data_IF_531512125499
#
_entry.id   IF_531512125499
#
_cell.length_a   1.000
_cell.length_b   1.000
_cell.length_c   1.000
_cell.angle_alpha   90.00
_cell.angle_beta   90.00
_cell.angle_gamma   90.00
#
_symmetry.space_group_name_H-M   'P 1'
#
loop_
_entity.id
_entity.type
_entity.pdbx_description
1 polymer ?
#
# COMPACT_ATOMS: atom_id res chain seq x y z
N UNK A 1 -25.85 -14.70 4.60
CA UNK A 1 -23.85 -14.37 3.56
C UNK A 1 -22.88 -13.90 2.75
N UNK A 2 -22.63 -12.48 2.61
CA UNK A 2 -22.04 -12.33 1.41
C UNK A 2 -20.88 -12.32 1.47
N UNK A 3 -20.13 -12.83 2.05
CA UNK A 3 -18.64 -12.91 2.31
C UNK A 3 -18.32 -14.27 2.65
N UNK A 4 -16.97 -14.62 2.33
CA UNK A 4 -16.41 -15.58 2.63
C UNK A 4 -14.80 -15.33 3.10
N UNK A 5 -15.03 -16.15 4.19
CA UNK A 5 -13.16 -16.10 4.68
C UNK A 5 -12.63 -17.22 3.97
N UNK A 6 -11.48 -17.17 3.42
CA UNK A 6 -10.67 -18.36 3.25
C UNK A 6 -9.61 -17.93 4.59
N UNK A 7 -9.05 -19.22 5.02
CA UNK A 7 -7.96 -19.13 6.02
C UNK A 7 -7.42 -19.94 5.50
N UNK A 8 -5.89 -20.13 5.77
CA UNK A 8 -4.65 -21.07 5.54
C UNK A 8 -5.14 -21.77 4.56
N UNK A 9 -5.97 -21.98 3.17
CA UNK A 9 -6.19 -22.45 2.35
C UNK A 9 -5.06 -22.11 1.04
N UNK A 10 -5.39 -23.08 0.28
CA UNK A 10 -5.08 -22.82 -1.09
C UNK A 10 -6.43 -22.44 -2.29
N UNK A 11 -6.18 -20.86 -2.33
CA UNK A 11 -6.95 -20.25 -3.63
C UNK A 11 -6.00 -21.12 -5.17
N UNK A 12 -6.75 -22.10 -5.84
CA UNK A 12 -6.93 -22.07 -7.21
C UNK A 12 -7.56 -21.02 -8.13
N UNK A 13 -6.81 -20.84 -9.06
CA UNK A 13 -7.48 -20.13 -10.46
C UNK A 13 -8.85 -20.61 -11.07
N UNK A 14 -9.08 -21.82 -10.43
CA UNK A 14 -10.07 -22.65 -10.52
C UNK A 14 -11.09 -22.33 -9.62
N UNK A 15 -10.73 -22.34 -8.36
CA UNK A 15 -11.36 -22.11 -7.02
C UNK A 15 -12.05 -20.97 -6.88
N UNK A 16 -11.18 -19.68 -7.48
CA UNK A 16 -11.01 -18.23 -7.21
C UNK A 16 -12.02 -17.94 -8.85
N UNK A 17 -11.31 -18.19 -9.74
CA UNK A 17 -11.98 -17.11 -10.87
C UNK A 17 -12.60 -18.03 -11.95
N UNK A 18 -12.29 -19.15 -12.60
CA UNK A 18 -13.24 -20.02 -13.45
C UNK A 18 -12.56 -21.29 -12.89
N UNK A 19 -13.82 -22.57 -13.60
CA UNK A 19 -12.91 -23.87 -13.61
C UNK A 19 -13.18 -23.79 -15.13
N UNK A 20 -11.71 -24.73 -15.63
CA UNK A 20 -11.77 -24.17 -17.22
C UNK A 20 -12.73 -25.58 -17.74
N UNK A 21 -12.72 -26.96 -17.00
CA UNK A 21 -13.32 -27.89 -17.62
C UNK A 21 -14.84 -27.29 -17.74
N UNK A 22 -15.48 -26.91 -16.71
CA UNK A 22 -17.36 -26.55 -16.12
C UNK A 22 -17.37 -25.18 -17.13
N UNK A 23 -16.55 -24.22 -17.18
CA UNK A 23 -16.75 -22.81 -17.47
C UNK A 23 -17.47 -22.11 -16.22
N UNK A 24 -17.58 -22.67 -15.11
CA UNK A 24 -18.28 -22.70 -13.54
C UNK A 24 -17.24 -21.42 -13.18
N UNK A 25 -18.08 -20.29 -12.68
CA UNK A 25 -16.96 -18.90 -12.03
C UNK A 25 -16.62 -19.22 -10.88
N UNK A 26 -15.67 -19.12 -10.24
CA UNK A 26 -15.24 -19.37 -8.74
C UNK A 26 -15.76 -18.63 -8.04
N UNK A 27 -15.05 -18.41 -6.69
CA UNK A 27 -15.37 -17.68 -5.54
C UNK A 27 -16.16 -15.71 -6.25
N UNK A 28 -15.41 -15.23 -6.63
CA UNK A 28 -14.89 -14.12 -7.28
C UNK A 28 -16.20 -13.67 -7.70
N UNK A 29 -17.30 -14.51 -8.47
CA UNK A 29 -18.47 -14.48 -9.22
C UNK A 29 -19.58 -14.86 -8.07
N UNK A 30 -19.65 -15.24 -7.28
CA UNK A 30 -20.20 -16.07 -5.77
C UNK A 30 -20.45 -15.24 -4.48
N UNK A 31 -19.57 -14.21 -4.21
CA UNK A 31 -19.76 -13.45 -3.17
C UNK A 31 -19.55 -11.92 -3.39
N UNK A 32 -19.63 -11.12 -2.60
CA UNK A 32 -19.63 -9.56 -2.26
C UNK A 32 -18.15 -9.66 -2.18
N UNK A 33 -17.43 -10.26 -0.78
CA UNK A 33 -16.49 -9.92 -0.39
C UNK A 33 -15.67 -11.46 -0.26
N UNK A 34 -14.13 -11.37 -0.37
CA UNK A 34 -13.32 -12.56 -0.25
C UNK A 34 -12.31 -11.78 0.58
N UNK A 35 -12.26 -12.20 2.07
CA UNK A 35 -10.81 -12.39 2.95
C UNK A 35 -10.01 -13.27 2.82
N UNK A 36 -8.78 -13.07 2.61
CA UNK A 36 -7.82 -14.46 2.93
C UNK A 36 -7.16 -14.06 3.95
N UNK A 37 -7.64 -14.83 4.97
CA UNK A 37 -6.25 -14.73 6.33
C UNK A 37 -5.13 -15.50 6.01
N UNK A 38 -4.07 -14.43 6.42
CA UNK A 38 -2.82 -14.82 6.59
C UNK A 38 -2.51 -15.70 4.93
N UNK A 39 -2.27 -14.10 4.45
CA UNK A 39 -2.05 -14.22 3.10
C UNK A 39 -0.65 -14.70 2.50
N UNK A 40 -0.24 -16.28 2.66
CA UNK A 40 1.21 -16.96 2.56
C UNK A 40 1.12 -17.01 1.06
N UNK A 41 2.46 -18.02 1.63
CA UNK A 41 3.04 -18.66 0.14
C UNK A 41 1.85 -19.81 -0.93
N UNK A 42 0.94 -20.11 0.47
CA UNK A 42 0.18 -21.14 -0.07
C UNK A 42 -1.26 -20.77 -0.91
N UNK A 43 -1.51 -19.05 -0.76
CA UNK A 43 -2.62 -19.11 -1.63
C UNK A 43 -2.26 -18.37 -2.87
N UNK A 44 -0.74 -18.19 -3.32
CA UNK A 44 -0.61 -17.91 -4.68
C UNK A 44 0.81 -19.09 -5.10
N UNK A 45 0.75 -20.34 -4.84
CA UNK A 45 0.92 -21.70 -5.40
C UNK A 45 0.98 -21.41 -6.87
N UNK A 46 -0.47 -21.79 -6.76
CA UNK A 46 -0.95 -21.53 -7.90
C UNK A 46 -0.31 -20.40 -9.53
N UNK A 47 0.28 -20.97 -10.42
CA UNK A 47 0.81 -19.62 -10.96
C UNK A 47 -0.20 -18.88 -11.49
N UNK A 48 -1.32 -19.26 -12.00
CA UNK A 48 -1.94 -18.36 -12.57
C UNK A 48 -2.65 -17.47 -12.02
N UNK A 49 -2.92 -17.63 -10.62
CA UNK A 49 -3.61 -16.77 -9.01
C UNK A 49 -3.10 -15.23 -9.54
N UNK A 50 -2.19 -14.96 -10.06
CA UNK A 50 -1.64 -13.72 -9.55
C UNK A 50 -1.76 -12.99 -10.69
N UNK A 51 -1.45 -13.36 -11.87
CA UNK A 51 -1.82 -12.87 -13.07
C UNK A 51 -3.22 -12.47 -13.28
N UNK A 52 -4.28 -13.52 -13.00
CA UNK A 52 -5.72 -13.50 -13.09
C UNK A 52 -6.27 -12.48 -11.75
N UNK A 53 -5.69 -12.29 -11.04
CA UNK A 53 -6.24 -11.19 -10.15
C UNK A 53 -5.23 -10.04 -10.03
N UNK A 54 -4.28 -9.53 -10.79
CA UNK A 54 -4.03 -7.98 -11.72
C UNK A 54 -4.86 -7.66 -12.60
N UNK A 55 -5.47 -8.80 -13.28
CA UNK A 55 -6.58 -8.47 -14.31
C UNK A 55 -7.82 -7.91 -13.89
N UNK A 56 -7.99 -8.70 -12.66
CA UNK A 56 -9.55 -8.81 -12.55
C UNK A 56 -9.52 -7.44 -11.34
N UNK A 57 -8.15 -7.23 -10.46
CA UNK A 57 -8.23 -6.07 -9.84
C UNK A 57 -7.98 -4.85 -10.61
N UNK A 58 -7.81 -4.79 -12.03
CA UNK A 58 -7.74 -3.55 -12.93
C UNK A 58 -9.08 -3.00 -12.98
N UNK A 59 -9.39 -3.91 -14.33
CA UNK A 59 -10.73 -3.84 -14.97
C UNK A 59 -12.08 -5.06 -13.95
N UNK A 60 -11.80 -5.62 -13.67
CA UNK A 60 -13.11 -6.39 -12.48
C UNK A 60 -13.40 -7.41 -13.91
N UNK A 61 -12.80 -7.68 -14.96
CA UNK A 61 -13.08 -9.18 -15.85
C UNK A 61 -11.57 -9.75 -15.34
N UNK A 62 -11.71 -10.91 -16.06
CA UNK A 62 -10.63 -12.24 -16.37
C UNK A 62 -10.78 -12.94 -17.38
N UNK A 63 -9.66 -13.47 -17.54
CA UNK A 63 -9.56 -14.72 -18.60
C UNK A 63 -9.07 -15.39 -18.57
N UNK A 64 -9.28 -16.90 -18.36
CA UNK A 64 -8.30 -17.76 -18.25
C UNK A 64 -8.48 -18.68 -19.37
N UNK A 65 -7.20 -19.18 -19.97
CA UNK A 65 -6.59 -19.72 -21.27
C UNK A 65 -7.93 -21.07 -20.64
N UNK A 66 -8.52 -21.14 -21.98
CA UNK A 66 -9.76 -22.44 -22.72
C UNK A 66 -11.05 -21.79 -23.20
N UNK A 67 -11.92 -22.51 -23.09
CA UNK A 67 -13.40 -22.39 -23.39
C UNK A 67 -14.40 -21.31 -22.84
N UNK A 68 -13.62 -20.77 -21.78
CA UNK A 68 -15.06 -20.14 -21.16
C UNK A 68 -14.96 -18.53 -21.51
N UNK A 69 -14.05 -18.33 -21.93
CA UNK A 69 -13.70 -16.76 -22.69
C UNK A 69 -13.77 -15.41 -21.48
N UNK A 70 -14.06 -14.36 -21.35
CA UNK A 70 -14.05 -13.30 -20.71
C UNK A 70 -14.80 -13.58 -19.99
N UNK A 71 -14.32 -13.48 -18.61
CA UNK A 71 -15.89 -13.16 -17.43
C UNK A 71 -15.68 -11.68 -16.76
N UNK A 72 -16.84 -11.17 -15.74
CA UNK A 72 -17.02 -10.13 -15.11
C UNK A 72 -17.48 -10.81 -13.61
N UNK A 73 -16.93 -9.62 -12.91
CA UNK A 73 -16.58 -10.17 -11.28
C UNK A 73 -17.26 -8.64 -10.36
N UNK A 74 -17.46 -8.83 -9.17
CA UNK A 74 -17.67 -7.31 -8.45
C UNK A 74 -17.27 -7.85 -6.59
N UNK A 75 -16.73 -8.91 -6.93
CA UNK A 75 -16.54 -9.06 -5.39
C UNK A 75 -15.16 -8.34 -4.66
N UNK A 76 -15.38 -7.70 -3.51
CA UNK A 76 -14.37 -7.30 -3.45
C UNK A 76 -12.73 -8.05 -3.16
N UNK A 77 -11.32 -7.75 -2.69
CA UNK A 77 -10.93 -8.91 -1.98
C UNK A 77 -10.21 -8.05 -1.01
N UNK A 78 -9.69 -8.94 0.04
CA UNK A 78 -9.41 -8.47 1.55
C UNK A 78 -8.30 -9.45 1.28
N UNK A 79 -7.24 -8.72 1.68
CA UNK A 79 -5.63 -9.52 2.12
C UNK A 79 -5.59 -9.02 3.45
N UNK A 80 -5.38 -10.14 4.18
CA UNK A 80 -5.08 -9.56 5.78
C UNK A 80 -3.52 -10.41 6.21
N UNK A 81 -2.53 -9.85 6.60
CA UNK A 81 -1.50 -10.61 6.89
C UNK A 81 -0.81 -9.84 8.37
N UNK A 82 0.17 -10.24 8.70
CA UNK A 82 0.39 -10.04 10.79
C UNK A 82 1.71 -9.89 10.62
N UNK A 83 2.21 -8.68 10.58
CA UNK A 83 3.18 -7.72 11.09
C UNK A 83 3.84 -8.68 12.10
N UNK A 84 4.88 -9.36 12.48
CA UNK A 84 5.89 -9.97 13.33
C UNK A 84 6.55 -9.25 14.18
N UNK A 85 6.87 -7.75 13.73
CA UNK A 85 7.64 -7.12 14.42
C UNK A 85 7.41 -6.20 14.97
N UNK A 86 7.53 -5.13 15.49
CA UNK A 86 7.48 -3.75 15.99
C UNK A 86 7.32 -2.49 14.13
N UNK A 87 6.00 -1.97 14.10
CA UNK A 87 6.01 -1.06 12.71
C UNK A 87 7.09 -0.33 12.44
N UNK A 88 7.69 0.13 13.57
CA UNK A 88 9.00 1.19 13.23
C UNK A 88 10.40 0.89 12.96
N UNK A 89 10.51 -0.69 13.08
CA UNK A 89 11.41 -1.36 12.80
C UNK A 89 11.01 -2.06 11.54
N UNK A 90 10.53 -2.45 10.96
CA UNK A 90 10.03 -2.86 9.55
C UNK A 90 10.16 -1.72 8.87
N UNK A 91 9.40 -0.44 9.20
CA UNK A 91 9.77 0.64 8.29
C UNK A 91 10.92 0.62 8.57
N UNK A 92 12.04 0.24 8.86
CA UNK A 92 13.33 1.15 9.28
C UNK A 92 13.96 0.26 8.04
N UNK A 93 13.83 -0.99 8.08
CA UNK A 93 14.20 -2.09 7.45
C UNK A 93 14.14 -2.64 6.24
N UNK A 94 12.60 -2.76 6.30
CA UNK A 94 12.10 -3.07 4.69
C UNK A 94 10.63 -2.39 4.67
N UNK A 95 9.89 -3.11 4.21
CA UNK A 95 8.27 -2.55 3.83
C UNK A 95 7.46 -3.20 4.27
N UNK A 96 5.94 -2.81 4.80
CA UNK A 96 4.83 -3.10 5.22
C UNK A 96 4.04 -4.07 4.33
N UNK A 97 4.82 -4.56 3.08
CA UNK A 97 3.96 -5.68 2.34
C UNK A 97 4.60 -6.84 2.59
N UNK A 98 5.78 -6.64 3.62
CA UNK A 98 6.96 -8.25 4.02
C UNK A 98 6.58 -9.60 3.91
N UNK A 99 5.10 -9.40 5.00
CA UNK A 99 4.34 -10.44 5.15
C UNK A 99 3.90 -11.13 3.82
N UNK A 100 3.28 -10.45 3.06
CA UNK A 100 3.34 -11.36 1.58
C UNK A 100 4.58 -12.00 1.09
N UNK A 101 4.17 -13.46 0.15
CA UNK A 101 5.17 -14.04 -0.39
C UNK A 101 5.64 -13.59 -1.11
N UNK A 102 7.15 -13.96 -1.38
CA UNK A 102 8.05 -13.24 -2.66
C UNK A 102 7.57 -12.99 -3.47
N UNK A 103 6.96 -14.10 -4.17
CA UNK A 103 6.24 -13.74 -5.57
C UNK A 103 5.11 -12.38 -5.43
N UNK A 104 4.56 -11.99 -4.66
CA UNK A 104 3.86 -10.51 -4.62
C UNK A 104 5.06 -9.87 -4.18
N UNK A 105 5.90 -9.88 -3.29
CA UNK A 105 6.47 -8.91 -2.77
C UNK A 105 7.64 -7.91 -4.07
N UNK A 106 7.81 -9.62 -4.86
CA UNK A 106 8.94 -8.96 -6.14
C UNK A 106 8.00 -8.31 -7.60
N UNK A 107 6.36 -8.56 -7.23
CA UNK A 107 5.63 -8.01 -8.41
C UNK A 107 4.83 -6.63 -8.05
N UNK A 108 5.55 -5.41 -8.36
CA UNK A 108 5.30 -4.03 -7.95
C UNK A 108 3.94 -3.75 -8.84
N UNK A 109 3.86 -4.83 -10.15
CA UNK A 109 2.70 -3.94 -11.13
C UNK A 109 1.02 -4.57 -9.55
N UNK A 110 1.55 -6.01 -9.03
CA UNK A 110 0.58 -6.46 -8.38
C UNK A 110 0.11 -5.23 -6.98
N UNK A 111 1.17 -4.94 -6.26
CA UNK A 111 1.14 -4.03 -5.59
C UNK A 111 0.52 -2.86 -5.49
N UNK A 112 0.70 -2.07 -6.85
CA UNK A 112 0.40 -1.14 -7.23
C UNK A 112 -1.15 -1.00 -7.42
N UNK A 113 -1.91 -2.08 -7.85
CA UNK A 113 -3.08 -2.40 -7.65
C UNK A 113 -4.36 -2.65 -6.67
N UNK A 114 -3.17 -2.53 -5.44
CA UNK A 114 -3.90 -2.48 -3.98
C UNK A 114 -4.81 -1.63 -3.93
N UNK A 115 -6.11 -0.79 -3.97
CA UNK A 115 -6.54 0.05 -3.84
C UNK A 115 -6.13 0.68 -2.58
N UNK A 116 -5.93 0.03 -1.13
CA UNK A 116 -6.45 0.65 0.10
C UNK A 116 -5.52 -0.13 1.26
N UNK A 117 -4.75 0.02 1.88
CA UNK A 117 -4.02 0.01 3.12
C UNK A 117 -4.80 0.31 4.27
N UNK A 118 -5.24 -0.43 4.84
CA UNK A 118 -5.85 -0.11 6.14
C UNK A 118 -4.60 -0.72 7.73
N UNK A 119 -3.89 0.21 8.55
CA UNK A 119 -2.99 0.27 9.35
C UNK A 119 -3.52 -0.54 10.48
N UNK A 120 -3.57 -2.15 10.85
CA UNK A 120 -4.40 -2.34 11.54
C UNK A 120 -3.87 -2.31 13.31
N UNK A 121 -2.27 -1.93 13.27
CA UNK A 121 -1.98 -1.13 14.43
C UNK A 121 -2.72 -0.15 15.24
N UNK A 122 -3.08 0.84 14.55
CA UNK A 122 -4.11 1.38 14.58
C UNK A 122 -5.59 1.41 15.36
N UNK A 123 -5.85 0.33 14.67
CA UNK A 123 -7.22 0.43 15.31
C UNK A 123 -7.45 -0.13 16.74
N UNK A 124 -8.11 0.33 17.54
CA UNK A 124 -8.35 -0.35 18.70
C UNK A 124 -8.70 -1.90 18.70
N UNK A 125 -7.68 -2.08 19.71
CA UNK A 125 -7.79 -3.58 20.27
C UNK A 125 -9.45 -4.12 20.60
N UNK A 126 -9.77 -4.99 20.30
CA UNK A 126 -10.81 -5.47 20.78
C UNK A 126 -10.98 -5.96 22.56
N UNK A 127 -11.84 -5.36 23.34
CA UNK A 127 -11.46 -5.42 24.96
C UNK A 127 -12.49 -5.83 25.05
N UNK A 128 -13.04 -6.58 26.46
CA UNK A 128 -14.51 -6.88 26.55
C UNK A 128 -15.12 -6.11 27.40
N UNK A 129 -14.76 -4.65 27.12
CA UNK A 129 -15.47 -3.13 27.74
C UNK A 129 -16.40 -2.71 25.95
N UNK A 130 -15.67 -3.32 24.79
CA UNK A 130 -16.63 -3.07 23.61
C UNK A 130 -17.83 -3.78 23.17
N UNK A 131 -17.92 -5.26 24.69
CA UNK A 131 -19.33 -5.51 24.30
C UNK A 131 -20.58 -4.64 24.85
N UNK A 132 -21.51 -4.48 23.96
CA UNK A 132 -22.25 -3.91 24.22
C UNK A 132 -23.56 -4.54 25.13
N UNK A 133 -24.02 -4.15 26.01
CA UNK A 133 -25.32 -4.97 26.72
C UNK A 133 -26.81 -4.00 26.28
N UNK A 134 -26.80 -3.24 24.96
CA UNK A 134 -27.88 -3.07 24.21
C UNK A 134 -28.45 -3.98 23.13
N UNK A 135 -29.16 -4.04 22.48
CA UNK A 135 -29.56 -4.58 21.44
C UNK A 135 -28.99 -4.08 19.84
N UNK A 136 -28.61 -5.07 19.32
CA UNK A 136 -28.06 -4.66 17.53
C UNK A 136 -28.43 -5.31 16.93
N UNK A 137 -28.27 -4.67 15.31
CA UNK A 137 -28.87 -4.95 14.24
C UNK A 137 -28.80 -6.51 14.28
N UNK A 138 -29.41 -7.35 13.66
CA UNK A 138 -29.58 -8.54 13.17
C UNK A 138 -28.59 -8.33 11.99
N UNK A 139 -27.66 -9.47 12.53
CA UNK A 139 -26.64 -9.41 11.53
C UNK A 139 -26.91 -9.85 9.94
N UNK A 140 -27.71 -10.74 9.70
CA UNK A 140 -29.00 -10.75 8.52
C UNK A 140 -29.49 -9.99 8.01
N UNK A 141 -29.93 -9.21 8.27
CA UNK A 141 -30.70 -8.01 7.77
C UNK A 141 -29.72 -6.93 7.41
N UNK A 142 -28.55 -6.52 8.44
CA UNK A 142 -27.38 -6.09 7.76
C UNK A 142 -26.97 -6.11 7.11
N UNK A 143 -26.57 -7.80 6.51
CA UNK A 143 -25.83 -8.04 5.39
C UNK A 143 -26.17 -8.08 3.83
N UNK A 144 -28.21 -7.93 4.35
CA UNK A 144 -28.87 -7.86 3.11
C UNK A 144 -28.88 -6.29 2.65
N UNK A 145 -28.84 -5.10 3.94
CA UNK A 145 -28.74 -4.04 3.68
C UNK A 145 -27.73 -3.51 3.11
N UNK A 146 -26.34 -4.06 3.22
CA UNK A 146 -25.52 -3.90 2.23
C UNK A 146 -24.98 -4.62 0.90
N UNK A 147 -25.29 -5.54 0.83
CA UNK A 147 -25.67 -6.44 -0.39
C UNK A 147 -26.58 -5.22 -1.47
N UNK A 148 -27.79 -4.57 -0.36
CA UNK A 148 -28.47 -3.73 -1.77
C UNK A 148 -27.97 -2.60 -1.98
N UNK A 149 -27.07 -2.01 -0.81
CA UNK A 149 -26.14 -0.60 -0.87
C UNK A 149 -25.24 -0.80 -2.40
N UNK A 150 -24.89 -1.99 -2.42
CA UNK A 150 -23.58 -1.98 -3.83
C UNK A 150 -24.13 -2.00 -5.22
N UNK A 151 -25.98 -1.64 -5.37
CA UNK A 151 -26.85 -1.31 -6.37
C UNK A 151 -26.40 0.39 -6.62
N UNK A 152 -26.15 1.24 -5.88
CA UNK A 152 -25.63 2.66 -5.60
C UNK A 152 -24.57 2.78 -6.01
N UNK A 153 -24.11 4.05 -6.63
CA UNK A 153 -22.82 4.23 -7.13
C UNK A 153 -22.75 6.04 -6.94
N UNK A 154 -21.82 6.63 -6.03
CA UNK A 154 -20.73 7.56 -6.08
C UNK A 154 -19.80 8.15 -6.32
N UNK A 155 -19.21 7.57 -7.37
CA UNK A 155 -18.07 7.64 -7.65
C UNK A 155 -17.28 8.51 -7.80
N UNK A 156 -18.43 9.80 -8.22
CA UNK A 156 -18.47 11.05 -8.96
C UNK A 156 -18.44 12.11 -8.05
N UNK A 157 -19.36 11.99 -6.81
CA UNK A 157 -19.33 12.61 -5.78
C UNK A 157 -18.02 13.61 -5.61
N UNK A 158 -17.01 13.26 -5.56
CA UNK A 158 -15.46 14.19 -5.20
C UNK A 158 -16.02 15.41 -6.74
N UNK A 159 -16.58 15.34 -7.44
CA UNK A 159 -16.16 16.18 -8.70
C UNK A 159 -17.21 17.29 -8.18
N UNK A 160 -18.45 17.41 -7.21
CA UNK A 160 -19.02 18.31 -7.02
C UNK A 160 -18.42 19.75 -6.38
N UNK A 161 -17.34 19.55 -5.36
CA UNK A 161 -16.78 19.87 -4.73
C UNK A 161 -14.85 19.91 -4.80
N UNK A 162 -14.61 19.01 -5.38
CA UNK A 162 -12.90 18.52 -5.10
C UNK A 162 -12.10 18.38 -6.58
N UNK A 163 -11.05 18.86 -6.68
CA UNK A 163 -10.26 18.23 -7.83
C UNK A 163 -9.46 17.40 -7.39
N UNK A 164 -9.40 16.20 -7.76
CA UNK A 164 -7.86 15.26 -7.42
C UNK A 164 -6.26 16.13 -7.76
N UNK A 165 -5.39 15.98 -7.25
CA UNK A 165 -4.05 16.73 -7.26
C UNK A 165 -3.63 15.95 -8.65
N UNK A 166 -2.48 16.42 -9.02
CA UNK A 166 -2.18 15.70 -10.31
C UNK A 166 -1.39 14.72 -10.16
N UNK A 167 -0.61 14.24 -9.14
CA UNK A 167 0.29 13.17 -8.86
C UNK A 167 -0.70 11.96 -8.61
N UNK A 168 -2.09 12.14 -8.79
CA UNK A 168 -2.66 10.93 -8.51
C UNK A 168 -3.06 10.60 -10.20
N UNK A 169 -2.37 9.65 -10.20
CA UNK A 169 -2.72 8.35 -11.51
C UNK A 169 -3.77 8.21 -11.59
N UNK A 170 -4.07 7.22 -13.11
CA UNK A 170 -5.60 6.36 -13.07
C UNK A 170 -5.80 5.85 -12.18
N UNK A 171 -4.40 5.02 -11.65
CA UNK A 171 -4.34 3.61 -10.79
C UNK A 171 -4.45 4.29 -9.57
N UNK A 172 -4.12 5.63 -8.90
CA UNK A 172 -4.81 6.29 -7.93
C UNK A 172 -6.20 7.08 -7.96
N UNK A 173 -6.21 7.11 -8.59
CA UNK A 173 -8.08 8.23 -8.65
C UNK A 173 -8.93 6.81 -8.62
N UNK A 174 -8.74 6.18 -9.24
CA UNK A 174 -10.18 4.74 -9.55
C UNK A 174 -10.10 4.66 -8.18
N UNK A 175 -9.24 4.05 -7.07
CA UNK A 175 -9.49 3.40 -5.78
C UNK A 175 -10.10 4.58 -4.59
N UNK A 176 -9.57 5.77 -4.64
CA UNK A 176 -10.00 6.97 -4.24
C UNK A 176 -11.10 7.09 -4.23
N UNK A 177 -11.66 7.24 -5.62
CA UNK A 177 -13.46 7.17 -6.09
C UNK A 177 -14.09 6.11 -5.78
N UNK A 178 -13.44 5.15 -5.57
CA UNK A 178 -14.36 3.72 -4.48
C UNK A 178 -14.61 3.86 -3.93
N UNK A 179 -13.49 3.98 -2.64
CA UNK A 179 -13.32 4.21 -0.94
C UNK A 179 -14.42 5.38 -1.10
N UNK A 180 -14.28 6.88 -1.60
CA UNK A 180 -15.44 7.64 -0.91
C UNK A 180 -17.02 7.31 -1.15
N UNK A 181 -17.29 6.58 -2.62
CA UNK A 181 -18.42 6.33 -2.89
C UNK A 181 -19.03 4.96 -1.69
N UNK A 182 -18.00 3.97 -1.35
CA UNK A 182 -17.94 3.09 -0.05
C UNK A 182 -18.31 3.49 0.82
N UNK A 183 -17.77 4.62 1.85
CA UNK A 183 -18.42 5.27 2.60
C UNK A 183 -18.92 5.54 2.73
N UNK A 184 -19.70 6.81 1.72
CA UNK A 184 -20.88 7.70 1.33
C UNK A 184 -22.08 6.33 2.19
N UNK A 185 -21.81 5.24 1.11
CA UNK A 185 -23.06 4.11 0.90
C UNK A 185 -23.13 4.11 2.53
N UNK A 186 -21.94 3.63 3.06
CA UNK A 186 -22.15 3.27 4.69
C UNK A 186 -22.73 4.01 5.70
N UNK A 187 -22.29 5.32 5.52
CA UNK A 187 -21.93 6.29 6.56
C UNK A 187 -23.62 7.35 6.38
N UNK A 188 -23.74 7.38 4.41
CA UNK A 188 -25.01 7.83 3.96
C UNK A 188 -26.08 7.56 3.47
N UNK A 189 -26.30 6.17 3.53
CA UNK A 189 -27.33 5.18 3.01
C UNK A 189 -28.35 5.76 2.61
N UNK A 190 -29.23 6.93 2.73
CA UNK A 190 -29.81 7.87 2.38
C UNK A 190 -29.75 8.74 1.08
N UNK A 191 -27.96 9.01 0.76
CA UNK A 191 -27.86 9.72 0.12
C UNK A 191 -27.38 11.22 0.06
N UNK A 192 -27.97 11.63 1.80
CA UNK A 192 -27.83 13.43 1.80
C UNK A 192 -26.28 12.89 2.52
N UNK A 193 -25.30 13.76 1.97
CA UNK A 193 -24.43 14.16 2.29
C UNK A 193 -23.65 15.30 2.24
N UNK A 194 -23.15 15.94 2.65
CA UNK A 194 -22.37 17.14 2.89
C UNK A 194 -20.97 17.10 2.10
N UNK A 195 -20.10 18.75 1.35
CA UNK A 195 -19.17 19.20 1.05
C UNK A 195 -18.55 18.62 1.78
N UNK A 196 -18.26 18.80 3.56
CA UNK A 196 -17.42 18.12 5.04
C UNK A 196 -17.71 16.91 4.97
N UNK A 197 -18.28 16.03 4.46
CA UNK A 197 -18.30 14.42 4.69
C UNK A 197 -17.59 14.16 3.55
N UNK A 198 -17.85 14.78 2.25
CA UNK A 198 -16.91 14.15 1.30
C UNK A 198 -16.05 14.53 1.60
N UNK A 199 -15.51 15.58 2.11
CA UNK A 199 -13.77 15.94 2.10
C UNK A 199 -13.09 15.21 2.80
N UNK A 200 -14.08 14.92 4.21
CA UNK A 200 -13.29 13.95 5.27
C UNK A 200 -13.18 13.09 4.50
N UNK A 201 -13.75 12.13 3.90
CA UNK A 201 -14.09 10.83 2.91
C UNK A 201 -12.83 10.67 1.84
N UNK A 202 -12.72 11.81 1.69
CA UNK A 202 -11.67 12.08 0.57
C UNK A 202 -10.37 12.33 1.06
N UNK A 203 -10.10 12.76 2.27
CA UNK A 203 -8.56 12.89 3.05
C UNK A 203 -8.62 11.57 3.44
N UNK A 204 -9.17 10.36 3.94
CA UNK A 204 -9.34 9.17 4.15
C UNK A 204 -8.80 8.07 2.84
N UNK A 205 -9.07 8.04 1.84
CA UNK A 205 -9.10 7.84 0.78
C UNK A 205 -7.98 7.81 0.15
N UNK A 206 -7.92 8.78 -0.12
CA UNK A 206 -6.12 9.46 -0.04
C UNK A 206 -4.91 9.17 0.77
N UNK A 207 -4.89 9.07 2.08
CA UNK A 207 -4.57 8.85 3.44
C UNK A 207 -4.35 6.91 2.81
N UNK A 208 -5.23 6.47 2.92
CA UNK A 208 -4.94 4.72 2.61
C UNK A 208 -4.52 4.37 1.66
N UNK A 209 -4.61 5.07 0.42
CA UNK A 209 -3.93 4.79 -1.08
C UNK A 209 -2.89 5.58 -0.99
N UNK A 210 -1.94 6.38 -0.52
CA UNK A 210 -0.83 6.62 -0.05
C UNK A 210 0.07 6.16 0.76
N UNK A 211 -0.34 5.14 1.47
CA UNK A 211 -0.19 4.27 2.36
C UNK A 211 0.97 3.06 0.97
N UNK A 212 -0.19 3.08 0.48
CA UNK A 212 0.69 1.85 -0.17
C UNK A 212 1.66 2.12 -1.46
N UNK A 213 1.35 3.37 -1.72
CA UNK A 213 2.33 4.19 -2.72
C UNK A 213 3.39 4.40 -2.03
N UNK A 214 3.75 4.65 -0.49
CA UNK A 214 5.26 4.87 0.34
C UNK A 214 5.80 3.82 0.68
N UNK A 215 4.78 2.66 0.22
CA UNK A 215 5.77 0.88 0.48
C UNK A 215 6.01 0.91 -1.05
N UNK A 216 5.65 1.05 -2.09
CA UNK A 216 6.18 1.11 -3.38
C UNK A 216 7.39 1.98 -3.87
N UNK A 217 7.36 2.65 -3.03
CA UNK A 217 9.23 3.86 -3.15
C UNK A 217 10.49 3.08 -2.68
N UNK A 218 9.70 1.99 -1.34
CA UNK A 218 10.81 1.30 -1.11
C UNK A 218 11.19 -0.37 -1.43
N UNK A 219 10.26 -1.05 -2.17
CA UNK A 219 10.31 -2.03 -3.55
C UNK A 219 10.89 -1.74 -4.29
N UNK A 220 10.32 -0.70 -5.20
CA UNK A 220 10.07 -0.22 -6.98
C UNK A 220 11.40 0.79 -7.13
N UNK A 221 11.32 1.29 -8.10
CA UNK A 221 12.34 2.29 -8.76
C UNK A 221 11.40 3.54 -8.38
N UNK A 222 11.99 4.72 -9.12
CA UNK A 222 11.28 6.30 -8.84
C UNK A 222 10.72 6.48 -9.88
N UNK A 223 9.60 5.61 -10.92
CA UNK A 223 8.67 5.74 -10.88
C UNK A 223 7.38 5.87 -10.07
N UNK A 224 7.62 5.14 -8.48
CA UNK A 224 6.90 5.34 -7.44
C UNK A 224 7.11 6.51 -6.64
N UNK A 225 8.16 7.72 -6.83
CA UNK A 225 8.81 8.56 -6.17
C UNK A 225 7.65 9.89 -5.86
N UNK A 226 6.71 10.02 -6.88
CA UNK A 226 5.78 11.21 -6.89
C UNK A 226 4.48 10.57 -5.91
N UNK A 227 4.65 10.84 -4.48
CA UNK A 227 3.71 9.96 -3.62
C UNK A 227 3.03 11.53 -3.54
N UNK A 228 3.06 12.46 -3.28
CA UNK A 228 2.76 13.86 -2.52
C UNK A 228 1.46 13.85 -2.86
N UNK A 229 0.06 13.31 -2.42
CA UNK A 229 -1.01 13.60 -3.13
C UNK A 229 -2.02 14.39 -2.40
N UNK A 230 -2.36 14.82 -3.17
CA UNK A 230 -3.07 16.45 -2.80
C UNK A 230 -4.97 15.80 -3.81
N UNK A 231 -5.79 16.97 -2.91
CA UNK A 231 -6.83 17.47 -3.59
C UNK A 231 -7.07 19.23 -3.54
N UNK A 232 -7.73 19.60 -4.46
CA UNK A 232 -7.89 21.14 -4.79
C UNK A 232 -9.39 21.18 -4.48
N UNK A 233 -9.92 22.08 -3.24
CA UNK A 233 -11.23 22.73 -3.28
C UNK A 233 -11.85 22.98 -4.28
N UNK A 234 -12.67 23.38 -5.31
CA UNK A 234 -12.90 24.27 -6.05
C UNK A 234 -13.74 25.19 -6.04
N UNK A 235 -14.00 25.62 -4.88
CA UNK A 235 -14.58 27.19 -4.63
C UNK A 235 -13.04 28.05 -4.45
N UNK A 236 -12.59 27.56 -3.03
CA UNK A 236 -11.21 28.22 -2.63
C UNK A 236 -10.38 28.34 -3.47
N UNK A 237 -10.01 27.50 -4.50
CA UNK A 237 -8.90 27.06 -5.01
C UNK A 237 -7.45 26.75 -4.42
N UNK A 238 -8.12 26.12 -3.02
CA UNK A 238 -6.88 26.08 -2.19
C UNK A 238 -6.45 24.30 -2.37
N UNK A 239 -5.43 23.92 -2.05
CA UNK A 239 -4.61 22.86 -2.54
C UNK A 239 -4.38 22.06 -0.99
N UNK A 240 -4.76 20.89 -0.57
CA UNK A 240 -4.80 20.75 0.18
C UNK A 240 -3.78 18.80 0.66
N UNK A 241 -2.72 18.86 0.91
CA UNK A 241 -1.51 17.55 0.64
C UNK A 241 -2.09 16.58 1.97
N UNK A 242 -2.34 15.52 1.53
CA UNK A 242 -2.64 14.62 2.28
C UNK A 242 -1.24 13.67 2.91
N UNK A 243 -0.88 14.05 4.23
CA UNK A 243 0.42 13.28 5.16
C UNK A 243 -0.05 11.60 5.05
N UNK A 244 1.02 10.83 4.99
CA UNK A 244 0.88 9.74 6.25
C UNK A 244 2.32 9.72 6.71
N UNK A 245 2.04 8.64 8.49
CA UNK A 245 2.83 8.58 9.03
C UNK A 245 4.27 7.70 8.42
N UNK A 246 3.87 6.53 7.44
CA UNK A 246 5.36 6.23 7.03
C UNK A 246 5.60 6.52 5.62
N UNK A 247 5.66 8.24 5.63
CA UNK A 247 5.97 8.93 4.98
C UNK A 247 7.62 8.55 4.46
N UNK A 248 8.44 8.12 3.81
CA UNK A 248 9.69 8.82 3.96
C UNK A 248 9.67 10.36 3.65
N UNK A 249 10.00 11.07 4.49
CA UNK A 249 10.14 12.36 4.38
C UNK A 249 10.76 13.14 3.35
N UNK A 250 10.31 13.84 3.01
CA UNK A 250 10.55 15.17 1.62
C UNK A 250 12.24 15.62 2.64
N UNK A 251 11.70 15.03 3.92
CA UNK A 251 13.53 15.72 4.73
C UNK A 251 14.33 14.28 5.02
N UNK A 252 14.97 13.66 3.92
CA UNK A 252 15.83 12.47 3.42
C UNK A 252 17.44 13.51 4.18
N UNK A 253 17.51 14.48 4.05
CA UNK A 253 18.34 15.63 4.09
C UNK A 253 17.89 16.77 5.64
N UNK A 254 18.23 16.61 6.57
CA UNK A 254 18.09 17.56 7.51
C UNK A 254 18.14 19.06 7.25
N UNK A 255 17.25 19.75 7.60
CA UNK A 255 17.29 21.31 6.67
C UNK A 255 18.53 21.90 7.56
N UNK A 256 19.07 21.02 8.95
CA UNK A 256 19.69 22.03 10.02
C UNK A 256 20.89 21.45 9.27
N UNK A 257 21.64 22.67 9.32
CA UNK A 257 23.18 22.41 9.26
C UNK A 257 23.84 20.90 9.77
N UNK A 258 24.32 20.26 9.13
CA UNK A 258 24.96 18.63 9.67
C UNK A 258 26.29 19.21 10.45
N UNK A 259 26.17 18.12 11.21
CA UNK A 259 27.26 18.20 12.42
C UNK A 259 28.63 17.95 11.12
N UNK A 260 29.89 18.54 11.94
CA UNK A 260 31.18 17.89 11.51
C UNK A 260 31.57 16.62 11.48
N UNK A 261 31.68 16.13 10.30
CA UNK A 261 32.19 15.03 10.13
C UNK A 261 30.80 14.09 9.20
N UNK A 262 29.85 14.98 9.08
CA UNK A 262 28.87 13.88 8.94
C UNK A 262 28.60 14.41 7.03
N UNK A 263 27.82 13.91 6.25
CA UNK A 263 27.39 13.96 5.13
C UNK A 263 26.48 12.95 4.55
N UNK A 264 25.98 13.45 3.42
CA UNK A 264 24.72 12.10 2.86
C UNK A 264 25.64 12.33 1.47
N UNK A 265 25.30 11.05 0.69
CA UNK A 265 25.55 10.63 -0.66
C UNK A 265 24.44 10.11 -1.42
N UNK A 266 24.88 9.69 -2.35
CA UNK A 266 23.37 8.72 -2.92
C UNK A 266 24.11 8.05 -3.97
N UNK A 267 23.56 6.97 -3.77
CA UNK A 267 23.36 5.35 -4.23
C UNK A 267 23.00 4.59 -5.58
N UNK A 268 23.36 4.38 -6.45
CA UNK A 268 22.74 3.78 -7.86
C UNK A 268 22.72 2.24 -7.66
N UNK A 269 21.80 1.29 -7.73
CA UNK A 269 21.69 0.04 -7.98
C UNK A 269 20.60 -0.09 -9.14
N UNK A 270 21.21 -0.68 -10.19
CA UNK A 270 19.90 -0.49 -11.50
C UNK A 270 18.71 0.57 -11.43
N UNK A 271 17.54 0.64 -11.04
CA UNK A 271 16.88 2.17 -10.98
C UNK A 271 16.58 2.32 -10.04
N UNK A 272 17.20 2.08 -8.97
CA UNK A 272 16.90 2.36 -7.32
C UNK A 272 18.30 3.28 -6.69
N UNK A 273 17.63 4.15 -6.16
CA UNK A 273 18.39 5.45 -5.65
C UNK A 273 18.47 5.34 -4.54
N UNK A 274 19.18 5.32 -3.52
CA UNK A 274 19.46 4.94 -2.12
C UNK A 274 20.29 6.29 -1.15
N UNK A 275 19.94 7.06 -0.46
CA UNK A 275 20.30 8.23 0.13
C UNK A 275 21.46 7.60 1.02
N UNK A 276 22.55 7.54 1.44
CA UNK A 276 23.28 7.04 2.31
C UNK A 276 24.04 8.01 3.10
N UNK A 277 23.63 8.47 4.94
CA UNK A 277 24.22 9.28 5.85
C UNK A 277 25.38 8.60 5.80
N UNK A 278 26.85 9.40 5.76
CA UNK A 278 27.94 9.26 6.47
C UNK A 278 28.60 9.70 7.44
N UNK A 279 28.76 9.01 8.83
CA UNK A 279 29.18 9.70 9.89
C UNK A 279 30.60 9.24 10.18
N UNK A 280 31.68 10.41 10.38
CA UNK A 280 33.23 9.96 10.43
C UNK A 280 33.10 10.32 11.93
N UNK A 281 33.77 9.77 12.85
CA UNK A 281 33.77 9.66 14.47
C UNK A 281 35.51 9.55 14.80
N UNK A 282 36.25 10.59 15.28
CA UNK A 282 37.59 10.53 15.66
C UNK A 282 38.01 9.85 16.87
N UNK A 283 38.77 8.83 17.45
CA UNK A 283 38.67 8.30 18.61
C UNK A 283 40.38 8.44 18.64
N UNK A 284 40.57 8.68 20.10
CA UNK A 284 42.11 8.15 20.80
C UNK A 284 42.28 6.77 19.64
N UNK A 285 43.69 6.62 19.68
CA UNK A 285 43.97 5.31 18.97
C UNK A 285 45.36 5.13 17.94
N UNK A 286 45.47 4.23 17.68
CA UNK A 286 46.74 4.02 16.50
C UNK A 286 46.50 4.08 15.24
N UNK A 287 45.78 5.40 14.94
CA UNK A 287 45.52 5.58 13.51
C UNK A 287 44.58 4.58 12.17
N UNK A 288 44.09 3.95 12.59
CA UNK A 288 43.56 2.72 12.22
C UNK A 288 42.20 3.04 11.48
N UNK A 289 41.95 3.37 10.60
CA UNK A 289 40.81 3.05 9.74
C UNK A 289 39.96 2.26 10.11
N UNK A 290 38.71 2.56 10.74
CA UNK A 290 37.20 1.35 11.08
C UNK A 290 36.07 1.48 9.78
N UNK A 291 35.53 0.92 9.35
CA UNK A 291 34.37 1.05 9.10
C UNK A 291 33.40 0.39 8.80
N UNK A 292 32.38 0.95 9.34
CA UNK A 292 31.22 -0.29 9.81
C UNK A 292 29.53 0.46 9.20
N UNK A 293 28.63 -0.69 9.25
CA UNK A 293 27.02 -0.24 8.57
C UNK A 293 27.20 -0.28 7.48
N UNK A 294 28.29 -0.71 6.37
CA UNK A 294 28.25 -1.52 4.86
C UNK A 294 28.51 -2.09 4.75
N UNK A 295 27.77 -3.21 3.90
CA UNK A 295 28.47 -4.52 2.93
C UNK A 295 28.92 -4.39 2.05
N UNK A 296 29.06 -3.53 1.52
CA UNK A 296 29.81 -3.58 -0.13
C UNK A 296 31.08 -3.03 0.29
N UNK A 297 31.38 -3.83 -0.64
CA UNK A 297 33.17 -3.96 -0.86
C UNK A 297 33.74 -2.75 -1.88
N UNK A 298 32.75 -2.26 -2.63
CA UNK A 298 33.28 -1.25 -3.39
C UNK A 298 33.44 0.07 -2.51
N UNK A 299 31.97 0.63 -2.40
CA UNK A 299 32.27 1.27 -0.40
C UNK A 299 33.05 1.43 0.30
N UNK A 300 33.70 0.27 0.64
CA UNK A 300 34.15 0.34 1.95
C UNK A 300 35.83 0.88 0.81
N UNK A 301 36.25 0.14 -0.41
CA UNK A 301 37.11 0.30 -1.00
C UNK A 301 37.33 1.82 -1.17
N UNK A 302 36.48 2.54 -1.66
CA UNK A 302 36.23 4.01 -1.73
C UNK A 302 36.27 4.71 -0.76
N UNK A 303 36.13 4.04 0.30
CA UNK A 303 36.04 4.97 1.68
C UNK A 303 37.43 5.37 1.94
N UNK A 304 38.68 3.77 2.11
CA UNK A 304 39.36 3.66 1.97
C UNK A 304 40.88 4.27 1.40
N UNK A 305 40.28 4.52 0.32
CA UNK A 305 41.16 5.30 -1.06
C UNK A 305 40.98 7.04 -0.86
N UNK A 306 39.84 7.40 -0.58
CA UNK A 306 39.53 8.95 0.10
C UNK A 306 40.22 9.16 1.49
N UNK A 307 39.86 8.27 2.64
CA UNK A 307 40.82 8.27 3.84
C UNK A 307 42.54 8.13 3.03
N UNK A 308 43.17 7.66 2.53
CA UNK A 308 44.56 7.50 2.06
C UNK A 308 44.70 8.93 1.23
N UNK A 309 44.13 9.35 0.81
CA UNK A 309 44.20 10.51 -0.38
C UNK A 309 44.10 11.84 1.09
N UNK A 310 43.29 11.30 1.56
CA UNK A 310 43.42 13.06 2.39
C UNK A 310 44.74 12.86 3.51
N UNK A 311 44.77 11.79 3.95
CA UNK A 311 46.30 11.18 4.82
C UNK A 311 47.75 11.73 3.98
N UNK A 312 47.29 11.83 2.71
CA UNK A 312 48.72 11.50 1.96
C UNK A 312 48.90 13.04 1.58
N UNK A 313 47.89 13.51 1.73
CA UNK A 313 47.55 15.54 1.75
C UNK A 313 47.64 16.21 2.92
N UNK A 314 47.35 15.72 4.16
CA UNK A 314 47.51 16.69 5.62
C UNK A 314 48.85 17.31 5.66
N UNK A 315 49.69 17.52 4.87
CA UNK A 315 50.89 18.40 5.22
C UNK A 315 50.93 19.17 4.15
N UNK A 316 49.74 19.72 3.38
CA UNK A 316 49.14 21.33 2.69
C UNK A 316 48.62 21.99 3.15
#
# INVERSE_FOLDING_TARGET
PYSMLVSGGQGTAASLFVNNSSGQIGAVGKWDAICFDESTDELFKDKEVVPLMKDYMESGSFSRAGKSGEKSANASIILNGNINQPVETVLQTSHLFSPFSDKINSDTAFLDRIGFFLPGWEIMKFAPSNFTNHFGFSTDYFSEFLHAQRKYSYVDAIDKWFTLGNQLRQRDTKPVRKTVSGLIKLLHPDGNFTKEDVEQYLKWAIEMRRRVKEQLKRIGGMEFWDTNFSYIDKETQEETFVPVPEERGTNLIEDTPLSPGTCYTATSDGDKVSLIKIEVVTMAGNGKLNISGTSSAVMKEDIRNTYNYIRANEKT
#
